data_IF_251903468885
#
_entry.id   IF_251903468885
#
_cell.length_a   1.000
_cell.length_b   1.000
_cell.length_c   1.000
_cell.angle_alpha   90.00
_cell.angle_beta   90.00
_cell.angle_gamma   90.00
#
_symmetry.space_group_name_H-M   'P 1'
#
loop_
_entity.id
_entity.type
_entity.pdbx_description
1 polymer ?
#
# COMPACT_ATOMS: atom_id res chain seq x y z
N UNK A 1 -4.23 26.18 -1.67
CA UNK A 1 -4.56 24.70 -1.38
C UNK A 1 -5.87 24.24 -1.89
N UNK A 2 -6.36 23.67 -2.67
CA UNK A 2 -7.43 23.63 -3.48
C UNK A 2 -8.43 23.05 -2.37
N UNK A 3 -10.20 24.02 -2.73
CA UNK A 3 -10.91 23.64 -1.55
C UNK A 3 -11.39 21.96 -1.72
N UNK A 4 -11.14 21.56 -2.83
CA UNK A 4 -11.01 19.84 -2.64
C UNK A 4 -10.30 18.89 -1.65
N UNK A 5 -9.34 19.39 -1.75
CA UNK A 5 -8.03 18.80 -0.76
C UNK A 5 -8.76 19.30 0.65
N UNK A 6 -8.86 20.37 0.99
CA UNK A 6 -9.56 20.94 2.73
C UNK A 6 -10.41 19.96 2.56
N UNK A 7 -11.79 19.63 1.91
CA UNK A 7 -12.47 18.75 2.35
C UNK A 7 -12.25 17.78 2.56
N UNK A 8 -11.80 17.23 2.11
CA UNK A 8 -10.48 15.69 2.29
C UNK A 8 -10.37 15.63 3.24
N UNK A 9 -9.16 16.52 3.67
CA UNK A 9 -8.66 16.43 4.76
C UNK A 9 -9.25 16.52 5.97
N UNK A 10 -10.33 17.33 5.80
CA UNK A 10 -11.70 17.59 6.83
C UNK A 10 -12.49 15.97 7.30
N UNK A 11 -12.60 15.56 6.74
CA UNK A 11 -13.11 14.15 6.31
C UNK A 11 -12.04 13.61 7.33
N UNK A 12 -10.76 13.24 6.75
CA UNK A 12 -9.67 12.32 7.46
C UNK A 12 -9.54 12.89 8.99
N UNK A 13 -9.39 14.08 8.91
CA UNK A 13 -9.53 14.59 10.86
C UNK A 13 -10.69 13.97 11.60
N UNK A 14 -11.91 13.36 11.20
CA UNK A 14 -13.03 13.01 11.75
C UNK A 14 -12.78 11.49 12.10
N UNK A 15 -11.49 10.94 11.41
CA UNK A 15 -11.23 9.55 12.38
C UNK A 15 -9.87 9.35 13.36
N UNK A 16 -10.15 8.26 13.78
CA UNK A 16 -8.95 8.19 15.01
C UNK A 16 -7.77 8.53 14.85
N UNK A 17 -7.38 7.40 13.66
CA UNK A 17 -5.95 7.48 13.08
C UNK A 17 -5.46 8.94 12.54
N UNK A 18 -6.33 9.82 11.80
CA UNK A 18 -5.90 11.40 11.33
C UNK A 18 -6.18 12.55 12.36
N UNK A 19 -6.62 12.57 13.37
CA UNK A 19 -7.02 13.53 14.15
C UNK A 19 -6.19 14.79 14.53
N UNK A 20 -5.13 14.09 14.85
CA UNK A 20 -4.37 15.35 14.55
C UNK A 20 -3.09 15.23 13.95
N UNK A 21 -3.23 14.59 12.69
CA UNK A 21 -1.63 15.00 11.29
C UNK A 21 -2.10 16.38 10.96
N UNK A 22 -1.05 17.02 10.94
CA UNK A 22 -0.89 18.24 10.17
C UNK A 22 -1.19 18.10 8.43
N UNK A 23 -2.12 18.07 7.64
CA UNK A 23 -1.93 18.01 6.16
C UNK A 23 -1.22 19.42 5.85
N UNK A 24 -0.36 19.66 6.18
CA UNK A 24 0.67 20.81 5.20
C UNK A 24 1.25 19.81 4.13
N UNK A 25 1.73 18.74 4.80
CA UNK A 25 1.99 17.86 2.92
C UNK A 25 0.97 17.15 3.04
N UNK A 26 0.91 16.69 1.64
CA UNK A 26 -0.66 15.67 0.94
C UNK A 26 0.19 14.32 1.63
N UNK A 27 1.46 13.67 2.18
CA UNK A 27 1.58 12.48 2.17
C UNK A 27 1.94 12.34 3.75
N UNK A 28 1.40 13.72 4.07
CA UNK A 28 1.02 12.98 5.83
C UNK A 28 0.46 12.30 6.34
N UNK A 29 1.04 11.03 6.95
CA UNK A 29 0.37 9.81 7.49
C UNK A 29 -0.27 10.17 9.02
N UNK A 30 -1.22 8.89 9.08
CA UNK A 30 -2.39 8.62 10.44
C UNK A 30 -1.12 7.91 11.13
N UNK A 31 -1.60 7.14 12.32
CA UNK A 31 -0.23 6.54 13.37
C UNK A 31 0.03 5.44 12.81
N UNK A 32 -1.20 4.73 12.19
CA UNK A 32 -0.77 3.28 11.31
C UNK A 32 0.20 3.43 10.26
N UNK A 33 0.77 4.56 9.81
CA UNK A 33 1.12 5.20 8.85
C UNK A 33 0.02 5.02 7.11
N UNK A 34 -0.19 4.85 7.56
CA UNK A 34 -1.36 5.09 6.18
C UNK A 34 -1.32 6.73 5.91
N UNK A 35 -1.61 6.64 4.60
CA UNK A 35 -1.79 8.10 4.35
C UNK A 35 -3.28 7.86 4.00
N UNK A 36 -3.23 9.71 2.95
CA UNK A 36 -4.92 10.01 2.56
C UNK A 36 -5.99 9.13 1.79
N UNK A 37 -4.53 8.23 0.64
CA UNK A 37 -4.99 7.59 -0.23
C UNK A 37 -5.47 5.78 0.58
N UNK A 38 -5.08 5.26 1.33
CA UNK A 38 -5.48 4.23 2.18
C UNK A 38 -6.98 4.11 2.09
N UNK A 39 -6.94 5.19 3.28
CA UNK A 39 -8.92 5.61 4.03
C UNK A 39 -9.47 5.86 2.67
N UNK A 40 -9.18 6.34 1.40
CA UNK A 40 -9.58 6.93 0.30
C UNK A 40 -10.45 5.62 -0.60
N UNK A 41 -9.30 4.86 -0.62
CA UNK A 41 -9.23 3.56 -1.61
C UNK A 41 -10.38 2.45 -0.31
N UNK A 42 -10.17 2.66 0.81
CA UNK A 42 -11.04 1.96 1.71
C UNK A 42 -12.81 2.55 1.54
N UNK A 43 -13.01 4.08 1.29
CA UNK A 43 -13.99 4.43 1.10
C UNK A 43 -14.60 4.13 -0.18
N UNK A 44 -14.18 3.81 -1.08
CA UNK A 44 -14.45 3.59 -2.73
C UNK A 44 -14.40 4.99 -3.38
N UNK A 45 -13.94 6.17 -2.21
CA UNK A 45 -14.10 7.68 -2.99
C UNK A 45 -13.24 7.86 -4.60
N UNK A 46 -14.04 7.33 -5.42
CA UNK A 46 -12.54 7.81 -6.52
C UNK A 46 -12.97 9.12 -6.62
N UNK A 47 -13.59 10.07 -6.81
CA UNK A 47 -13.26 11.41 -6.87
C UNK A 47 -12.35 12.14 -6.02
N UNK A 48 -12.45 11.81 -4.39
CA UNK A 48 -11.10 12.00 -3.81
C UNK A 48 -9.81 11.55 -4.01
N UNK A 49 -10.06 10.11 -4.60
CA UNK A 49 -8.55 9.52 -4.68
C UNK A 49 -7.86 10.27 -6.34
N UNK A 50 -8.74 10.81 -7.45
CA UNK A 50 -8.18 11.59 -8.01
C UNK A 50 -8.01 13.60 -8.14
N UNK A 51 -8.64 13.77 -7.04
CA UNK A 51 -7.80 14.63 -6.54
C UNK A 51 -6.81 14.66 -5.52
N UNK A 52 -6.28 13.42 -4.86
CA UNK A 52 -5.48 13.22 -4.28
C UNK A 52 -3.94 12.91 -4.97
N UNK A 53 -4.71 11.96 -5.86
CA UNK A 53 -3.13 11.58 -7.05
C UNK A 53 -2.76 12.58 -8.00
N UNK A 54 -3.97 13.54 -8.00
CA UNK A 54 -2.85 14.66 -9.43
C UNK A 54 -2.43 15.82 -8.11
N UNK A 55 -3.07 15.85 -6.94
CA UNK A 55 -1.96 16.58 -5.56
C UNK A 55 -0.55 15.84 -5.59
N UNK A 56 -0.22 14.72 -6.21
CA UNK A 56 1.03 14.14 -5.86
C UNK A 56 1.09 12.93 -4.62
N UNK A 57 0.11 12.74 -4.07
CA UNK A 57 0.38 11.91 -3.10
C UNK A 57 1.02 10.71 -3.51
N UNK A 58 1.99 10.02 -2.27
CA UNK A 58 2.53 8.91 -2.88
C UNK A 58 1.29 7.77 -2.77
N UNK A 59 1.43 7.05 -4.48
CA UNK A 59 0.21 6.03 -4.67
C UNK A 59 1.01 4.70 -4.13
N UNK A 60 2.19 4.43 -3.64
CA UNK A 60 2.99 3.35 -3.45
C UNK A 60 3.49 3.53 -1.59
N UNK A 61 2.49 4.23 -0.90
CA UNK A 61 2.88 3.94 0.48
C UNK A 61 2.37 2.85 0.98
N UNK A 62 3.31 2.54 1.35
CA UNK A 62 3.16 1.15 2.31
C UNK A 62 2.43 1.87 3.78
N UNK A 63 1.44 1.30 4.51
CA UNK A 63 0.57 1.61 5.53
C UNK A 63 0.65 0.71 6.34
N UNK A 64 0.09 0.40 7.48
CA UNK A 64 -0.24 -0.44 8.41
C UNK A 64 -0.08 -1.70 7.82
N UNK A 65 0.61 -2.69 8.14
CA UNK A 65 1.01 -4.29 8.07
C UNK A 65 1.69 -3.84 6.36
N UNK A 66 1.96 -2.99 6.12
CA UNK A 66 2.58 -2.78 4.67
C UNK A 66 1.80 -2.82 3.81
N UNK A 67 0.33 -2.73 3.76
CA UNK A 67 -0.83 -2.59 2.95
C UNK A 67 -0.68 -1.34 1.75
N UNK A 68 -0.41 -1.21 0.60
CA UNK A 68 -0.72 -0.27 -0.08
C UNK A 68 -2.28 0.33 -0.46
N UNK A 69 -2.25 1.22 -1.19
CA UNK A 69 -3.52 1.96 -1.37
C UNK A 69 -4.49 0.47 -2.60
N UNK A 70 -3.77 0.05 -3.26
CA UNK A 70 -3.66 -0.82 -3.95
C UNK A 70 -4.04 -2.57 -3.41
N UNK A 71 -3.88 -2.60 -2.48
CA UNK A 71 -3.67 -3.59 -1.49
C UNK A 71 -5.32 -3.77 -1.11
N UNK A 72 -5.85 -2.60 -0.69
CA UNK A 72 -7.02 -2.17 0.02
C UNK A 72 -8.14 -2.26 -1.33
N UNK A 73 -8.14 -1.68 -2.01
CA UNK A 73 -8.84 -1.47 -3.56
C UNK A 73 -9.06 -3.10 -4.01
N UNK A 74 -8.16 -3.96 -4.15
CA UNK A 74 -7.95 -5.35 -4.38
C UNK A 74 -8.97 -5.67 -3.46
N UNK A 75 -8.63 -5.81 -2.12
CA UNK A 75 -9.61 -6.61 -1.20
C UNK A 75 -10.91 -5.85 -0.88
N UNK A 76 -11.40 -4.69 -1.10
CA UNK A 76 -12.55 -4.81 -1.00
C UNK A 76 -13.35 -4.93 -2.33
N UNK A 77 -12.64 -5.17 -3.18
CA UNK A 77 -13.14 -5.61 -4.67
C UNK A 77 -13.72 -4.44 -5.79
N UNK A 78 -12.87 -2.84 -5.28
CA UNK A 78 -13.24 -1.58 -5.86
C UNK A 78 -12.34 -1.65 -7.40
N UNK A 79 -12.96 -2.17 -8.09
CA UNK A 79 -12.23 -2.51 -9.51
C UNK A 79 -11.77 -1.15 -9.97
N UNK A 80 -12.87 -0.01 -10.30
CA UNK A 80 -12.50 1.16 -11.03
C UNK A 80 -11.49 2.29 -10.14
N UNK A 81 -11.36 1.74 -8.51
CA UNK A 81 -10.45 2.11 -8.26
C UNK A 81 -8.84 1.62 -8.09
N UNK A 82 -8.84 0.48 -8.22
CA UNK A 82 -7.86 -0.74 -8.61
C UNK A 82 -7.42 -0.03 -10.11
N UNK A 83 -8.04 0.54 -10.81
CA UNK A 83 -7.85 0.52 -12.60
C UNK A 83 -7.03 2.07 -12.28
N UNK A 84 -7.46 2.89 -11.20
CA UNK A 84 -7.06 4.42 -11.05
C UNK A 84 -5.74 4.50 -10.82
N UNK A 85 -5.44 3.23 -9.83
CA UNK A 85 -4.39 3.55 -8.80
C UNK A 85 -3.25 2.55 -9.46
N UNK A 86 -3.62 1.46 -10.89
CA UNK A 86 -3.09 0.79 -11.60
C UNK A 86 -2.15 2.52 -12.86
N UNK A 87 -3.22 3.13 -13.33
CA UNK A 87 -2.97 3.38 -14.21
C UNK A 87 -2.00 5.14 -13.66
N UNK A 88 -1.89 5.09 -12.18
CA UNK A 88 -1.41 6.18 -11.66
C UNK A 88 -0.03 5.46 -10.94
N UNK A 89 0.40 4.72 -11.49
CA UNK A 89 1.78 3.74 -11.20
C UNK A 89 2.09 3.07 -9.40
N UNK A 90 0.45 2.40 -9.63
CA UNK A 90 0.63 1.57 -8.20
C UNK A 90 1.46 0.37 -8.76
N UNK A 91 2.36 -0.34 -7.61
CA UNK A 91 3.42 -0.80 -7.85
C UNK A 91 2.55 -2.74 -7.77
N UNK A 92 2.42 -3.12 -8.95
CA UNK A 92 1.72 -4.42 -8.65
C UNK A 92 2.24 -5.89 -7.89
N UNK A 93 3.70 -5.43 -7.49
CA UNK A 93 4.40 -6.41 -7.13
C UNK A 93 4.83 -5.87 -5.34
N UNK A 94 4.08 -5.09 -5.27
CA UNK A 94 4.31 -4.40 -3.77
C UNK A 94 3.47 -5.88 -2.73
N UNK A 95 4.30 -5.79 -1.50
CA UNK A 95 4.34 -6.56 -0.72
C UNK A 95 3.85 -6.25 0.48
N UNK A 96 3.02 -6.70 1.37
CA UNK A 96 2.28 -6.45 2.63
C UNK A 96 2.98 -7.83 3.47
N UNK A 97 2.38 -8.09 4.62
CA UNK A 97 3.29 -9.38 5.67
C UNK A 97 3.35 -10.90 4.67
N UNK A 98 3.18 -10.85 3.48
CA UNK A 98 3.45 -11.77 2.42
C UNK A 98 3.14 -12.15 1.14
N UNK A 99 1.57 -10.99 1.06
CA UNK A 99 0.90 -11.12 -0.41
C UNK A 99 1.02 -9.82 -1.38
N UNK A 100 0.52 -10.17 -2.39
CA UNK A 100 0.77 -9.54 -3.12
C UNK A 100 -0.90 -8.52 -3.52
N UNK A 101 -1.13 -7.33 -4.28
CA UNK A 101 -2.18 -7.17 -4.56
C UNK A 101 -2.91 -7.80 -4.96
N UNK A 102 -2.32 -8.85 -6.18
CA UNK A 102 -3.17 -9.57 -6.72
C UNK A 102 -3.67 -11.06 -5.92
N UNK A 103 -2.70 -11.01 -4.82
CA UNK A 103 -3.13 -12.13 -4.17
C UNK A 103 -3.95 -12.22 -2.93
N UNK A 104 -3.82 -10.54 -2.80
CA UNK A 104 -5.32 -10.23 -1.91
C UNK A 104 -6.24 -10.34 -2.96
N UNK A 105 -6.64 -9.82 -3.87
CA UNK A 105 -7.66 -10.00 -4.81
C UNK A 105 -7.99 -11.60 -4.83
N UNK A 106 -7.63 -12.39 -4.65
CA UNK A 106 -7.48 -13.59 -5.45
C UNK A 106 -8.18 -14.37 -3.72
N UNK A 107 -7.62 -13.92 -2.65
CA UNK A 107 -8.25 -14.34 -1.23
C UNK A 107 -9.28 -13.62 -0.92
N UNK A 108 -9.91 -12.56 -1.37
CA UNK A 108 -11.15 -11.85 -1.16
C UNK A 108 -11.84 -12.57 -1.98
N UNK A 109 -11.53 -13.34 -3.42
CA UNK A 109 -12.56 -13.80 -4.30
C UNK A 109 -13.14 -12.84 -5.08
N UNK A 110 -12.28 -11.62 -5.73
CA UNK A 110 -12.51 -10.58 -6.27
C UNK A 110 -11.69 -11.07 -8.13
N UNK A 111 -12.41 -11.79 -8.75
CA UNK A 111 -11.96 -12.73 -9.93
C UNK A 111 -12.10 -11.82 -10.91
N UNK A 112 -12.80 -10.40 -10.67
CA UNK A 112 -12.80 -9.50 -12.44
C UNK A 112 -11.53 -8.95 -11.97
N UNK A 113 -10.77 -8.53 -10.75
CA UNK A 113 -9.89 -7.59 -10.54
C UNK A 113 -8.53 -8.59 -11.01
N UNK A 114 -8.46 -10.44 -10.73
CA UNK A 114 -7.41 -11.16 -10.81
C UNK A 114 -7.41 -11.11 -12.70
N UNK A 115 -8.28 -10.78 -12.79
CA UNK A 115 -7.98 -11.24 -14.97
C UNK A 115 -7.87 -9.85 -15.51
N UNK A 116 -8.01 -8.96 -14.63
CA UNK A 116 -7.70 -7.39 -15.28
C UNK A 116 -5.89 -7.31 -14.62
N UNK A 117 -5.37 -7.66 -13.14
CA UNK A 117 -4.16 -7.46 -12.99
C UNK A 117 -2.90 -8.43 -13.83
N UNK A 118 -3.67 -9.61 -14.02
CA UNK A 118 -2.83 -10.63 -14.76
C UNK A 118 -1.74 -10.55 -15.75
N UNK A 119 -2.69 -9.82 -16.99
CA UNK A 119 -1.99 -10.05 -18.43
C UNK A 119 -0.98 -8.74 -17.87
N UNK A 120 -1.23 -7.59 -16.84
CA UNK A 120 -0.33 -7.02 -16.65
C UNK A 120 0.79 -6.65 -16.00
N UNK A 121 1.25 -8.00 -14.70
CA UNK A 121 2.24 -8.90 -14.48
C UNK A 121 2.46 -9.21 -15.34
N UNK A 122 1.82 -10.41 -16.31
CA UNK A 122 2.75 -11.22 -17.07
C UNK A 122 3.46 -10.32 -17.73
N UNK A 123 3.07 -9.50 -18.59
CA UNK A 123 3.90 -7.94 -19.23
C UNK A 123 5.09 -7.58 -18.31
N UNK A 124 4.83 -7.13 -17.25
CA UNK A 124 5.80 -6.26 -16.20
C UNK A 124 6.72 -7.86 -16.13
N UNK A 125 6.71 -8.58 -15.62
CA UNK A 125 7.48 -10.11 -15.36
C UNK A 125 8.13 -10.26 -16.98
N UNK A 126 7.93 -10.26 -17.81
CA UNK A 126 8.69 -11.07 -19.42
C UNK A 126 9.86 -9.51 -19.25
N UNK A 127 9.56 -8.78 -19.17
CA UNK A 127 10.29 -7.10 -19.32
C UNK A 127 11.39 -7.70 -17.93
N UNK A 128 11.37 -8.47 -16.90
CA UNK A 128 11.80 -8.26 -15.51
C UNK A 128 11.84 -9.42 -14.89
N UNK A 129 12.04 -10.59 -15.19
CA UNK A 129 12.27 -12.07 -14.59
C UNK A 129 12.47 -11.90 -13.00
N UNK A 130 12.85 -11.07 -12.63
CA UNK A 130 13.73 -10.61 -11.29
C UNK A 130 12.70 -10.06 -10.24
N UNK A 131 11.71 -9.19 -10.96
CA UNK A 131 10.95 -8.63 -10.19
C UNK A 131 10.38 -8.94 -8.69
N UNK A 132 9.70 -10.27 -8.45
CA UNK A 132 9.52 -11.23 -7.40
C UNK A 132 10.45 -11.03 -6.58
N UNK A 133 11.54 -11.59 -6.81
CA UNK A 133 12.40 -11.55 -5.88
C UNK A 133 12.90 -9.97 -5.64
N UNK A 134 12.67 -8.75 -6.08
CA UNK A 134 13.61 -7.68 -5.65
C UNK A 134 12.23 -7.07 -4.95
N UNK A 135 10.81 -7.15 -4.91
CA UNK A 135 9.93 -6.30 -4.38
C UNK A 135 9.83 -7.42 -2.93
N UNK A 136 10.12 -8.63 -2.79
CA UNK A 136 10.32 -9.17 -1.25
C UNK A 136 11.33 -9.13 -0.90
N UNK A 137 12.45 -8.49 -1.38
CA UNK A 137 13.61 -8.02 -0.76
C UNK A 137 13.65 -6.44 0.00
N UNK A 138 12.78 -5.95 -1.06
CA UNK A 138 12.26 -4.52 -0.35
C UNK A 138 11.31 -4.57 1.16
N UNK A 139 10.06 -5.37 0.46
CA UNK A 139 9.84 -5.66 1.66
C UNK A 139 10.16 -6.18 3.03
N UNK A 140 11.15 -6.74 2.58
CA UNK A 140 12.15 -7.88 4.43
C UNK A 140 12.77 -6.55 4.54
N UNK A 141 13.57 -5.69 3.60
CA UNK A 141 14.18 -4.71 3.87
C UNK A 141 13.25 -3.12 5.07
N UNK A 142 11.95 -3.10 5.00
CA UNK A 142 10.86 -2.53 5.30
C UNK A 142 10.88 -3.01 6.87
N UNK A 143 10.35 -4.37 6.71
CA UNK A 143 10.35 -5.07 7.81
C UNK A 143 11.84 -5.03 8.69
N UNK A 144 12.48 -4.55 8.73
CA UNK A 144 13.81 -4.88 9.58
C UNK A 144 13.85 -3.49 10.23
N UNK A 145 13.81 -2.21 9.39
CA UNK A 145 14.07 -1.59 9.18
C UNK A 145 12.83 -0.61 10.48
N UNK A 146 11.29 -1.75 10.42
CA UNK A 146 10.87 -1.11 11.50
C UNK A 146 11.13 -1.70 12.71
N UNK A 147 11.89 -2.60 12.54
CA UNK A 147 11.98 -3.65 13.85
C UNK A 147 13.55 -3.09 14.54
N UNK A 148 13.87 -2.67 13.57
CA UNK A 148 15.24 -1.61 14.29
C UNK A 148 14.81 -0.49 15.44
N UNK A 149 13.64 0.27 14.60
CA UNK A 149 13.05 1.67 15.48
C UNK A 149 12.39 1.37 16.48
N UNK A 150 11.78 0.10 16.71
CA UNK A 150 10.36 -0.19 17.87
C UNK A 150 11.32 -1.28 18.55
N UNK A 151 12.25 -1.28 19.16
CA UNK A 151 12.94 -2.19 20.11
C UNK A 151 12.04 -2.85 20.91
N UNK A 152 10.87 -1.90 21.75
CA UNK A 152 10.45 -2.70 22.98
C UNK A 152 9.06 -3.56 22.25
N UNK A 153 8.70 -3.41 20.64
CA UNK A 153 7.23 -4.10 21.21
C UNK A 153 8.02 -5.68 20.30
N UNK A 154 7.69 -6.40 21.66
CA UNK A 154 8.17 -7.71 22.00
C UNK A 154 7.94 -8.73 20.77
N UNK A 155 8.73 -8.34 19.71
CA UNK A 155 9.34 -9.58 18.70
C UNK A 155 9.95 -10.18 19.00
N UNK A 156 10.00 -11.80 19.61
CA UNK A 156 11.01 -12.26 19.60
C UNK A 156 12.65 -12.55 18.66
N UNK A 157 13.81 -12.50 19.90
CA UNK A 157 14.95 -12.31 18.47
C UNK A 157 14.94 -13.25 17.80
N UNK A 158 13.81 -14.89 17.61
CA UNK A 158 13.99 -15.60 16.71
C UNK A 158 13.30 -14.65 15.39
N UNK A 159 12.14 -14.15 15.48
CA UNK A 159 11.70 -13.72 14.36
C UNK A 159 12.89 -12.61 13.56
N UNK A 160 13.64 -11.82 14.10
CA UNK A 160 14.56 -11.05 13.56
C UNK A 160 15.55 -11.62 12.97
N UNK A 161 16.11 -12.86 13.65
CA UNK A 161 17.01 -13.84 12.80
C UNK A 161 16.44 -14.55 11.68
N UNK A 162 15.02 -14.78 11.58
CA UNK A 162 14.32 -15.84 10.50
C UNK A 162 14.24 -14.39 9.14
N UNK A 163 14.31 -13.17 9.73
CA UNK A 163 13.94 -12.66 8.53
C UNK A 163 15.58 -11.91 7.92
N UNK A 164 16.42 -12.01 8.65
CA UNK A 164 18.03 -11.57 8.35
C UNK A 164 18.32 -12.84 7.79
N UNK A 165 18.03 -14.29 7.73
CA UNK A 165 18.60 -15.58 7.49
C UNK A 165 17.62 -15.53 5.86
N UNK A 166 16.42 -15.16 5.89
CA UNK A 166 15.72 -15.04 4.27
C UNK A 166 16.05 -14.38 3.57
N UNK A 167 16.94 -13.06 3.56
CA UNK A 167 18.17 -11.73 3.29
C UNK A 167 19.07 -12.75 2.12
N UNK A 168 19.93 -13.15 3.32
CA UNK A 168 21.16 -13.52 3.37
C UNK A 168 21.21 -14.98 2.30
N UNK A 169 20.24 -15.59 2.14
CA UNK A 169 19.91 -17.17 1.35
C UNK A 169 20.43 -16.59 0.44
N UNK A 170 19.29 -15.43 -0.81
CA UNK A 170 19.34 -14.95 -2.04
C UNK A 170 19.86 -13.99 -2.28
#
# INVERSE_FOLDING_TARGET
>A
MNDQLQQIFAKLRGTADFENVDFSDVNACGIDGDNALHCVAHWDDLAAAKVLIHASVDVNKAGDLGYTPLHIACMKGNFEMVKLLVDSGADLFAFNEGDSPFTTARLAGQDQICDYLRPLMQKVQSGDPKIWVRARIAQLRREIARLEIEPEVGLSQNRRQAVIEQIQQK
#
